data_IF_005958608739
#
_entry.id   IF_005958608739
#
_cell.length_a   1.000
_cell.length_b   1.000
_cell.length_c   1.000
_cell.angle_alpha   90.00
_cell.angle_beta   90.00
_cell.angle_gamma   90.00
#
_symmetry.space_group_name_H-M   'P 1'
#
loop_
_entity.id
_entity.type
_entity.pdbx_description
1 polymer ?
#
# COMPACT_ATOMS: atom_id res chain seq x y z
N UNK A 1 31.50 40.19 -4.08
CA UNK A 1 29.84 40.74 -4.48
C UNK A 1 30.27 40.14 -6.25
N UNK A 2 30.41 39.26 -6.45
CA UNK A 2 28.82 37.92 -6.69
C UNK A 2 29.59 36.54 -6.49
N UNK A 3 29.32 35.66 -5.15
CA UNK A 3 29.43 33.82 -5.24
C UNK A 3 28.15 33.24 -4.96
N UNK A 4 27.18 33.73 -6.27
CA UNK A 4 25.78 33.40 -5.70
C UNK A 4 25.89 33.38 -7.02
N UNK A 5 25.71 31.55 -7.84
CA UNK A 5 24.23 31.39 -8.50
C UNK A 5 25.34 29.86 -9.23
N UNK A 6 25.66 28.71 -8.99
CA UNK A 6 25.50 27.66 -8.72
C UNK A 6 24.74 26.82 -8.44
N UNK A 7 23.74 26.24 -8.15
CA UNK A 7 23.02 25.23 -7.69
C UNK A 7 22.49 23.89 -8.43
N UNK A 8 22.90 22.73 -8.12
CA UNK A 8 23.14 21.79 -9.05
C UNK A 8 21.90 20.59 -8.90
N UNK A 9 20.87 21.32 -7.88
CA UNK A 9 19.91 21.03 -7.32
C UNK A 9 18.66 20.49 -7.92
N UNK A 10 18.57 20.63 -9.50
CA UNK A 10 17.14 19.89 -9.84
C UNK A 10 17.45 18.71 -10.44
N UNK A 11 17.52 17.70 -9.57
CA UNK A 11 17.01 16.27 -9.81
C UNK A 11 15.82 15.76 -10.94
N UNK A 12 16.53 16.24 -12.08
CA UNK A 12 14.63 15.90 -13.13
C UNK A 12 14.26 14.16 -12.31
N UNK A 13 13.33 14.63 -12.31
CA UNK A 13 12.08 13.43 -12.23
C UNK A 13 12.29 11.96 -13.36
N UNK A 14 13.32 11.37 -12.90
CA UNK A 14 13.35 10.19 -12.99
C UNK A 14 13.49 9.20 -12.03
N UNK A 15 12.33 8.01 -12.46
CA UNK A 15 11.93 7.41 -11.14
C UNK A 15 12.91 6.36 -11.45
N UNK A 16 13.72 6.06 -10.14
CA UNK A 16 14.41 5.20 -10.17
C UNK A 16 14.15 3.36 -10.54
N UNK A 17 15.36 3.04 -11.09
CA UNK A 17 14.67 1.41 -11.39
C UNK A 17 14.06 0.93 -10.30
N UNK A 18 14.98 0.58 -9.13
CA UNK A 18 14.87 0.27 -7.81
C UNK A 18 13.06 0.22 -7.73
N UNK A 19 12.79 1.63 -7.75
CA UNK A 19 11.24 1.89 -7.56
C UNK A 19 10.08 0.88 -8.35
N UNK A 20 10.54 1.06 -9.56
CA UNK A 20 9.75 0.18 -10.60
C UNK A 20 9.80 -1.24 -10.44
N UNK A 21 11.51 -1.38 -9.71
CA UNK A 21 11.00 -3.39 -9.48
C UNK A 21 10.16 -3.67 -8.49
N UNK A 22 10.03 -2.86 -7.84
CA UNK A 22 9.48 -2.52 -6.42
C UNK A 22 7.74 -2.98 -6.71
N UNK A 23 7.46 -2.22 -7.37
CA UNK A 23 6.01 -1.63 -8.07
C UNK A 23 5.78 -3.42 -8.57
N UNK A 24 6.82 -3.46 -9.90
CA UNK A 24 5.95 -4.88 -10.26
C UNK A 24 5.87 -5.69 -9.44
N UNK A 25 7.02 -6.43 -8.60
CA UNK A 25 7.05 -7.00 -7.81
C UNK A 25 5.89 -7.16 -6.70
N UNK A 26 5.44 -5.81 -5.80
CA UNK A 26 4.69 -6.16 -4.83
C UNK A 26 3.14 -6.41 -5.58
N UNK A 27 2.87 -6.17 -6.68
CA UNK A 27 1.69 -6.01 -7.57
C UNK A 27 1.41 -7.30 -8.01
N UNK A 28 2.71 -8.55 -8.23
CA UNK A 28 2.62 -9.78 -8.66
C UNK A 28 2.34 -10.30 -7.17
N UNK A 29 2.90 -10.24 -5.96
CA UNK A 29 2.52 -10.70 -4.48
C UNK A 29 1.84 -10.56 -3.76
N UNK A 30 1.15 -9.26 -4.57
CA UNK A 30 -0.49 -8.61 -3.65
C UNK A 30 -1.29 -9.39 -4.55
N UNK A 31 -1.11 -9.77 -5.80
CA UNK A 31 -2.19 -10.59 -6.37
C UNK A 31 -2.42 -11.97 -6.26
N UNK A 32 -1.20 -12.29 -6.14
CA UNK A 32 -1.01 -13.68 -6.03
C UNK A 32 -1.51 -14.23 -4.92
N UNK A 33 -1.53 -13.22 -3.76
CA UNK A 33 -1.68 -13.16 -1.92
C UNK A 33 -3.07 -13.55 -1.94
N UNK A 34 -3.98 -12.22 -2.87
CA UNK A 34 -5.20 -11.57 -2.27
C UNK A 34 -6.08 -13.34 -3.27
N UNK A 35 -5.31 -13.74 -4.08
CA UNK A 35 -6.03 -15.18 -4.66
C UNK A 35 -5.85 -16.15 -4.20
N UNK A 36 -4.51 -16.52 -3.32
CA UNK A 36 -4.57 -17.51 -2.90
C UNK A 36 -5.04 -17.46 -1.04
N UNK A 37 -5.23 -16.69 -0.40
CA UNK A 37 -5.81 -16.75 0.54
C UNK A 37 -6.94 -15.50 0.70
N UNK A 38 -7.99 -16.06 -0.62
CA UNK A 38 -9.52 -15.80 -0.75
C UNK A 38 -10.34 -16.92 -0.07
N UNK A 39 -10.84 -16.26 0.96
CA UNK A 39 -12.26 -17.38 1.45
C UNK A 39 -13.51 -16.84 1.00
N UNK A 40 -14.35 -17.74 0.26
CA UNK A 40 -15.46 -17.16 -0.01
C UNK A 40 -16.59 -16.97 1.12
N UNK A 41 -17.20 -15.79 0.80
CA UNK A 41 -18.06 -15.47 1.71
C UNK A 41 -19.75 -15.39 1.16
N UNK A 42 -20.68 -16.09 1.46
CA UNK A 42 -21.92 -16.71 0.45
C UNK A 42 -23.01 -15.20 0.64
N UNK A 43 -22.49 -14.43 2.19
CA UNK A 43 -23.69 -13.21 1.64
C UNK A 43 -23.60 -12.11 1.35
N UNK A 44 -22.26 -11.79 1.15
CA UNK A 44 -21.97 -10.69 -0.37
C UNK A 44 -21.80 -11.19 -1.96
N UNK A 45 -21.81 -12.56 -2.29
CA UNK A 45 -21.33 -12.52 -3.12
C UNK A 45 -19.96 -12.57 -3.48
N UNK A 46 -19.28 -12.79 -2.71
CA UNK A 46 -18.24 -11.93 -2.50
C UNK A 46 -16.75 -12.98 -2.18
N UNK A 47 -15.50 -12.77 -1.47
CA UNK A 47 -14.96 -13.32 -1.11
C UNK A 47 -13.74 -12.19 0.50
N UNK A 48 -13.89 -12.92 1.48
CA UNK A 48 -13.30 -12.04 2.51
C UNK A 48 -11.52 -12.21 2.10
N UNK A 49 -10.77 -10.89 1.67
CA UNK A 49 -9.43 -10.07 1.23
C UNK A 49 -8.27 -10.65 2.10
N UNK A 50 -7.84 -12.17 2.81
CA UNK A 50 -7.16 -11.78 3.43
C UNK A 50 -5.35 -12.04 2.86
N UNK A 51 -5.29 -11.58 1.73
CA UNK A 51 -4.44 -10.97 1.21
C UNK A 51 -4.18 -9.05 1.15
N UNK A 52 -4.59 -8.80 1.99
CA UNK A 52 -4.71 -6.85 2.30
C UNK A 52 -3.32 -7.26 3.18
N UNK A 53 -2.23 -7.85 4.38
CA UNK A 53 -1.48 -8.21 4.82
C UNK A 53 -0.06 -7.96 3.54
N UNK A 54 -0.38 -8.53 2.64
CA UNK A 54 0.76 -8.38 1.49
C UNK A 54 0.77 -6.69 0.84
N UNK A 55 -0.26 -5.87 0.86
CA UNK A 55 -1.04 -4.33 0.96
C UNK A 55 0.16 -3.61 1.70
N UNK A 56 -0.50 -4.56 3.14
CA UNK A 56 0.48 -3.59 3.98
C UNK A 56 1.71 -3.65 4.15
N UNK A 57 2.81 -4.52 3.70
CA UNK A 57 4.06 -5.45 3.13
C UNK A 57 4.12 -4.33 2.50
N UNK A 58 3.92 -4.03 1.52
CA UNK A 58 4.06 -3.60 0.41
C UNK A 58 4.06 -1.64 0.71
N UNK A 59 3.56 -1.46 1.35
CA UNK A 59 3.22 0.18 1.93
C UNK A 59 4.49 0.22 2.79
N UNK A 60 4.83 -0.61 3.47
CA UNK A 60 5.64 -0.65 5.02
C UNK A 60 7.39 -0.82 4.02
N UNK A 61 7.66 -1.56 3.30
CA UNK A 61 8.68 -1.79 2.16
C UNK A 61 9.33 -0.94 1.22
N UNK A 62 7.50 -0.26 0.37
CA UNK A 62 8.50 0.47 -0.28
C UNK A 62 7.70 1.78 -0.33
N UNK A 63 6.98 2.02 0.56
CA UNK A 63 6.73 3.55 0.95
C UNK A 63 5.14 3.97 0.03
N UNK A 64 4.67 4.93 0.35
CA UNK A 64 3.07 5.25 -0.56
C UNK A 64 2.79 4.99 -1.32
N UNK A 65 3.88 5.18 -2.65
CA UNK A 65 3.67 5.04 -3.82
C UNK A 65 3.71 3.57 -4.11
N UNK A 66 4.75 2.93 -3.98
CA UNK A 66 4.70 1.48 -3.94
C UNK A 66 3.38 0.71 -3.42
N UNK A 67 3.21 1.20 -1.98
CA UNK A 67 1.64 0.50 -0.98
C UNK A 67 0.39 0.47 -1.98
N UNK A 68 0.41 2.17 -2.19
CA UNK A 68 -0.81 2.05 -3.19
C UNK A 68 -1.03 1.63 -4.42
N UNK A 69 0.32 1.91 -5.66
CA UNK A 69 -0.39 1.29 -6.60
C UNK A 69 -0.07 -0.35 -6.54
N UNK A 70 0.77 -1.14 -5.85
CA UNK A 70 0.86 -2.52 -5.84
C UNK A 70 -1.06 -2.96 -5.24
N UNK A 71 -0.73 -2.15 -4.12
CA UNK A 71 -2.06 -2.86 -3.64
C UNK A 71 -3.41 -2.38 -4.13
N UNK A 72 -3.55 -1.18 -4.94
CA UNK A 72 -4.87 -1.46 -5.64
C UNK A 72 -4.64 -1.95 -6.87
N UNK A 73 -3.82 -1.72 -7.53
CA UNK A 73 -3.33 -2.92 -8.91
C UNK A 73 -3.44 -4.74 -8.54
N UNK A 74 -3.18 -4.94 -7.80
CA UNK A 74 -2.62 -5.75 -7.06
C UNK A 74 -4.01 -6.76 -7.23
N UNK A 75 -4.86 -6.06 -6.27
CA UNK A 75 -5.45 -6.68 -5.48
C UNK A 75 -7.28 -6.23 -6.29
N UNK A 76 -7.21 -5.13 -7.38
CA UNK A 76 -8.01 -5.39 -8.59
C UNK A 76 -7.86 -6.46 -9.76
N UNK A 77 -6.60 -6.64 -10.10
CA UNK A 77 -6.43 -7.55 -10.46
C UNK A 77 -6.67 -9.06 -10.25
N UNK A 78 -7.01 -9.10 -8.84
CA UNK A 78 -7.16 -10.59 -8.18
C UNK A 78 -8.49 -10.82 -8.22
N UNK A 79 -9.26 -9.49 -8.23
CA UNK A 79 -10.84 -9.32 -8.34
C UNK A 79 -11.37 -9.83 -9.63
N UNK A 80 -10.83 -9.45 -11.08
CA UNK A 80 -10.37 -9.91 -12.07
C UNK A 80 -10.40 -10.82 -12.18
N UNK A 81 -9.13 -11.76 -12.30
CA UNK A 81 -9.40 -13.10 -12.10
C UNK A 81 -9.81 -14.36 -11.51
N UNK A 82 -10.14 -13.76 -10.79
CA UNK A 82 -10.92 -14.54 -9.63
C UNK A 82 -12.71 -14.60 -10.06
N UNK A 83 -13.26 -13.73 -10.62
CA UNK A 83 -14.40 -13.81 -11.26
C UNK A 83 -15.45 -12.50 -10.72
N UNK A 84 -15.20 -11.69 -9.73
CA UNK A 84 -15.14 -10.86 -8.78
C UNK A 84 -15.09 -9.45 -9.34
N UNK A 85 -15.17 -9.14 -10.77
CA UNK A 85 -14.94 -8.18 -11.83
C UNK A 85 -15.64 -6.85 -11.52
N UNK A 86 -17.03 -6.83 -10.98
CA UNK A 86 -17.89 -5.78 -10.55
C UNK A 86 -17.30 -4.79 -9.17
N UNK A 87 -16.34 -5.57 -8.57
CA UNK A 87 -15.76 -4.71 -7.19
C UNK A 87 -14.71 -4.84 -7.52
N UNK A 88 -13.63 -4.73 -9.01
CA UNK A 88 -12.17 -4.53 -9.29
C UNK A 88 -11.96 -2.57 -9.59
N UNK A 89 -13.38 -2.13 -9.64
CA UNK A 89 -12.80 -0.81 -10.02
C UNK A 89 -12.92 0.19 -8.24
N UNK A 90 -13.65 -0.59 -7.46
CA UNK A 90 -14.05 -0.62 -5.96
C UNK A 90 -12.08 -0.60 -5.38
N UNK A 91 -12.29 -2.10 -5.40
CA UNK A 91 -11.01 -2.32 -4.72
C UNK A 91 -9.71 -1.65 -5.37
N UNK A 92 -9.40 -1.14 -6.94
CA UNK A 92 -8.35 -0.59 -6.91
C UNK A 92 -8.56 1.04 -6.34
N UNK A 93 -9.61 1.86 -5.84
CA UNK A 93 -9.42 2.62 -5.07
C UNK A 93 -9.26 2.91 -3.68
N UNK A 94 -10.17 1.91 -2.86
CA UNK A 94 -10.27 1.18 -1.92
C UNK A 94 -8.82 0.91 -1.34
N UNK A 95 -8.34 -0.01 -2.01
CA UNK A 95 -6.81 -0.61 -2.06
C UNK A 95 -5.76 0.56 -2.32
N UNK A 96 -5.96 0.75 -3.14
CA UNK A 96 -4.70 2.35 -3.51
C UNK A 96 -4.84 2.95 -2.30
N UNK A 97 -5.79 3.84 -1.59
CA UNK A 97 -5.91 4.33 -0.36
C UNK A 97 -5.04 4.35 0.31
N UNK A 98 -5.52 2.43 0.92
CA UNK A 98 -5.27 2.26 2.03
C UNK A 98 -3.48 1.25 1.97
N UNK A 99 -3.30 1.20 1.25
CA UNK A 99 -1.82 0.98 0.55
C UNK A 99 -0.87 2.61 1.01
N UNK A 100 -1.48 3.60 0.48
CA UNK A 100 -1.00 4.81 0.94
C UNK A 100 -0.76 5.49 2.40
N UNK A 101 -2.39 5.37 3.11
CA UNK A 101 -2.05 5.43 4.40
C UNK A 101 -1.75 4.71 5.21
N UNK A 102 -1.65 3.52 4.92
CA UNK A 102 -0.70 2.34 5.67
C UNK A 102 0.94 2.93 5.81
N UNK A 103 1.40 3.49 4.89
CA UNK A 103 2.86 3.42 4.61
C UNK A 103 3.17 5.19 5.09
N UNK A 104 1.59 6.14 4.91
CA UNK A 104 1.79 7.30 5.60
C UNK A 104 1.97 7.13 7.14
N UNK A 105 1.21 6.37 7.74
CA UNK A 105 1.17 6.38 9.00
C UNK A 105 2.27 5.96 9.74
N UNK A 106 2.52 4.42 8.68
CA UNK A 106 4.01 3.87 9.58
C UNK A 106 4.91 4.61 9.38
N UNK A 107 5.27 6.29 8.69
CA UNK A 107 6.41 6.71 8.32
C UNK A 107 6.20 8.14 9.54
N UNK A 108 5.05 8.07 9.99
CA UNK A 108 4.83 8.98 11.23
C UNK A 108 4.99 8.47 12.61
N UNK A 109 4.27 6.91 12.99
CA UNK A 109 4.33 6.09 14.20
C UNK A 109 5.75 5.90 14.27
N UNK A 110 6.60 5.92 13.20
CA UNK A 110 8.20 5.13 13.22
C UNK A 110 9.30 6.15 14.30
N UNK A 111 8.22 7.10 14.30
CA UNK A 111 9.00 8.71 15.22
C UNK A 111 8.38 8.74 16.57
N UNK A 112 7.23 7.91 16.27
CA UNK A 112 7.03 8.39 18.24
C UNK A 112 7.70 7.29 19.53
N UNK A 113 8.03 7.72 20.25
CA UNK A 113 8.45 6.74 21.22
C UNK A 113 7.19 5.98 21.75
N UNK A 114 7.98 4.40 22.00
CA UNK A 114 6.98 3.27 22.85
C UNK A 114 6.48 3.64 23.60
N UNK A 115 6.44 4.71 25.06
CA UNK A 115 5.53 5.09 25.72
C UNK A 115 4.68 5.30 25.13
N UNK A 116 4.77 6.39 23.94
CA UNK A 116 3.51 7.59 23.58
C UNK A 116 3.00 6.72 22.57
N UNK A 117 3.49 5.52 21.83
CA UNK A 117 2.57 4.72 20.87
C UNK A 117 1.45 3.33 21.63
N UNK A 118 1.77 3.51 23.18
CA UNK A 118 1.41 2.76 23.65
C UNK A 118 -0.15 3.49 24.27
N UNK A 119 0.26 4.85 24.70
CA UNK A 119 -1.19 5.88 25.41
C UNK A 119 -1.69 5.87 24.29
N UNK A 120 -0.98 6.36 22.51
CA UNK A 120 -2.22 6.58 21.47
C UNK A 120 -2.75 5.31 21.04
N UNK A 121 -2.45 4.27 21.38
CA UNK A 121 -2.72 2.95 21.45
C UNK A 121 -3.82 2.67 22.29
N UNK A 122 -3.92 3.37 23.07
CA UNK A 122 -4.65 2.94 24.49
C UNK A 122 -5.83 3.77 24.20
N UNK A 123 -6.02 5.06 24.11
CA UNK A 123 -6.97 5.94 23.78
C UNK A 123 -7.25 5.46 22.25
N UNK A 124 -7.02 4.98 21.04
CA UNK A 124 -7.58 4.97 19.85
C UNK A 124 -8.72 3.23 20.03
N UNK A 125 -8.15 2.52 21.16
CA UNK A 125 -9.27 1.27 21.02
C UNK A 125 -10.03 1.66 22.57
N UNK A 126 -10.01 2.67 23.91
CA UNK A 126 -10.36 2.88 24.49
C UNK A 126 -10.06 2.29 25.92
N UNK A 127 -8.87 1.77 25.84
CA UNK A 127 -8.61 1.50 26.96
C UNK A 127 -8.26 2.34 27.68
#
# INVERSE_FOLDING_TARGET
MTDKIYNPRRRTGVVKSSEVALLVVFTALVAAATMVLSVYFPLTRGYFNLGETMVYLAALVGGPVVGAFAGGVGSALADILLGYTAFAPGTLLIKAAEGAVAALLYRRLRKVSVPNALLLSAIVVGL
#
